data_IF_977091524771
#
_entry.id   IF_977091524771
#
_cell.length_a   1.000
_cell.length_b   1.000
_cell.length_c   1.000
_cell.angle_alpha   90.00
_cell.angle_beta   90.00
_cell.angle_gamma   90.00
#
_symmetry.space_group_name_H-M   'P 1'
#
loop_
_entity.id
_entity.type
_entity.pdbx_description
1 polymer ?
#
# COMPACT_ATOMS: atom_id res chain seq x y z
N UNK A 1 -50.61 -8.22 -10.30
CA UNK A 1 -49.49 -8.34 -9.28
C UNK A 1 -47.85 -8.55 -8.87
N UNK A 2 -47.76 -9.30 -10.09
CA UNK A 2 -46.71 -9.57 -9.96
C UNK A 2 -45.32 -8.87 -10.16
N UNK A 3 -45.72 -8.42 -11.53
CA UNK A 3 -45.10 -7.08 -12.18
C UNK A 3 -44.69 -6.19 -11.23
N UNK A 4 -45.80 -5.46 -10.35
CA UNK A 4 -45.46 -4.66 -9.57
C UNK A 4 -44.23 -4.95 -8.11
N UNK A 5 -44.54 -6.25 -8.23
CA UNK A 5 -43.61 -6.93 -7.11
C UNK A 5 -41.47 -7.24 -7.43
N UNK A 6 -41.99 -7.71 -8.74
CA UNK A 6 -40.68 -7.68 -9.41
C UNK A 6 -39.38 -6.24 -9.46
N UNK A 7 -40.91 -4.85 -10.01
CA UNK A 7 -40.28 -3.96 -10.18
C UNK A 7 -39.35 -2.83 -8.83
N UNK A 8 -40.57 -3.51 -7.78
CA UNK A 8 -39.69 -3.22 -6.33
C UNK A 8 -38.89 -4.10 -6.01
N UNK A 9 -38.00 -5.05 -6.65
CA UNK A 9 -36.88 -5.46 -6.14
C UNK A 9 -36.01 -5.31 -7.53
N UNK A 10 -36.26 -4.75 -8.59
CA UNK A 10 -35.20 -4.27 -9.55
C UNK A 10 -34.16 -2.90 -9.41
N UNK A 11 -35.11 -2.16 -8.78
CA UNK A 11 -34.88 -0.67 -8.02
C UNK A 11 -33.86 -0.63 -7.31
N UNK A 12 -34.12 -1.24 -5.83
CA UNK A 12 -32.92 -1.84 -5.04
C UNK A 12 -31.50 -2.53 -5.63
N UNK A 13 -31.88 -3.27 -6.16
CA UNK A 13 -30.75 -4.13 -6.69
C UNK A 13 -29.98 -3.17 -7.95
N UNK A 14 -30.29 -1.99 -8.80
CA UNK A 14 -29.82 -1.60 -9.30
C UNK A 14 -29.18 -0.48 -8.38
N UNK A 15 -29.52 -0.05 -7.20
CA UNK A 15 -28.81 0.57 -6.58
C UNK A 15 -27.51 0.13 -5.95
N UNK A 16 -27.93 -1.03 -5.82
CA UNK A 16 -26.71 -1.76 -5.05
C UNK A 16 -25.76 -2.12 -5.96
N UNK A 17 -25.83 -2.16 -7.07
CA UNK A 17 -24.74 -2.24 -8.07
C UNK A 17 -24.18 -0.82 -7.82
N UNK A 18 -24.74 -0.11 -8.24
CA UNK A 18 -24.33 1.66 -8.40
C UNK A 18 -23.24 1.76 -7.32
N UNK A 19 -23.66 1.80 -6.20
CA UNK A 19 -22.66 2.01 -4.90
C UNK A 19 -21.62 0.71 -5.34
N UNK A 20 -22.14 -0.70 -5.53
CA UNK A 20 -20.57 -1.39 -6.04
C UNK A 20 -19.54 -0.59 -6.85
N UNK A 21 -20.12 -0.42 -7.73
CA UNK A 21 -19.44 0.41 -8.84
C UNK A 21 -18.58 1.64 -8.36
N UNK A 22 -19.21 2.37 -8.04
CA UNK A 22 -18.74 3.66 -7.37
C UNK A 22 -17.41 3.32 -6.31
N UNK A 23 -17.95 3.05 -5.43
CA UNK A 23 -16.89 1.97 -4.44
C UNK A 23 -16.00 1.87 -4.97
N UNK A 24 -15.44 0.85 -6.51
CA UNK A 24 -14.78 0.21 -6.54
C UNK A 24 -14.23 1.25 -7.91
N UNK A 25 -14.77 2.02 -7.79
CA UNK A 25 -13.85 3.04 -8.77
C UNK A 25 -13.01 4.07 -7.75
N UNK A 26 -13.23 4.49 -6.98
CA UNK A 26 -12.47 5.30 -5.70
C UNK A 26 -11.68 4.70 -5.16
N UNK A 27 -11.74 2.85 -5.42
CA UNK A 27 -10.49 2.25 -4.90
C UNK A 27 -9.66 2.54 -5.79
N UNK A 28 -9.89 2.24 -7.11
CA UNK A 28 -8.94 1.89 -7.98
C UNK A 28 -8.66 3.33 -8.43
N UNK A 29 -9.21 4.79 -8.44
CA UNK A 29 -7.90 5.56 -8.45
C UNK A 29 -7.37 5.92 -7.04
N UNK A 30 -7.83 5.88 -5.34
CA UNK A 30 -6.83 5.85 -4.56
C UNK A 30 -5.38 4.64 -4.67
N UNK A 31 -5.41 3.80 -5.38
CA UNK A 31 -4.56 3.29 -5.20
C UNK A 31 -3.79 3.13 -6.96
N UNK A 32 -4.05 4.24 -7.87
CA UNK A 32 -3.64 4.44 -9.05
C UNK A 32 -2.16 4.54 -9.07
N UNK A 33 -1.31 3.60 -9.72
CA UNK A 33 0.26 4.18 -9.83
C UNK A 33 0.66 2.71 -8.74
N UNK A 34 0.41 2.59 -7.76
CA UNK A 34 0.66 1.34 -7.05
C UNK A 34 1.32 -0.02 -7.02
N UNK A 35 2.32 -0.51 -7.29
CA UNK A 35 2.51 -1.90 -7.40
C UNK A 35 1.75 -2.71 -6.35
N UNK A 36 2.07 -2.32 -4.99
CA UNK A 36 2.18 -2.79 -3.98
C UNK A 36 1.31 -2.36 -3.26
N UNK A 37 -0.29 -3.01 -2.26
CA UNK A 37 -1.31 -2.37 -1.59
C UNK A 37 -1.19 -3.35 -0.58
N UNK A 38 -0.64 -2.59 0.46
CA UNK A 38 -0.64 -3.74 1.88
C UNK A 38 -1.57 -4.62 2.26
N UNK A 39 -2.95 -3.46 2.16
CA UNK A 39 -4.56 -4.01 2.79
C UNK A 39 -4.93 -5.42 1.82
N UNK A 40 -4.12 -5.25 0.66
CA UNK A 40 -4.93 -6.54 0.19
C UNK A 40 -3.70 -7.38 -0.03
N UNK A 41 -2.65 -7.53 0.59
CA UNK A 41 -1.49 -8.80 1.41
C UNK A 41 -1.42 -8.76 2.83
N UNK A 42 -2.02 -9.90 2.94
CA UNK A 42 -1.87 -10.37 4.16
C UNK A 42 -0.29 -10.26 5.07
N UNK A 43 0.45 -10.06 4.00
CA UNK A 43 2.20 -10.99 4.27
C UNK A 43 2.85 -9.36 4.48
N UNK A 44 2.44 -8.16 4.05
CA UNK A 44 2.76 -7.11 4.45
C UNK A 44 2.00 -6.62 5.50
N UNK A 45 2.38 -6.14 6.54
CA UNK A 45 1.16 -5.33 7.95
C UNK A 45 1.69 -3.61 7.25
N UNK A 46 0.69 -3.59 7.43
CA UNK A 46 0.76 -1.60 7.03
C UNK A 46 0.41 -0.96 8.27
N UNK A 47 2.16 0.08 8.45
CA UNK A 47 2.02 1.05 10.03
C UNK A 47 0.86 1.67 10.30
N UNK A 48 0.12 1.87 11.31
CA UNK A 48 -1.63 2.59 11.60
C UNK A 48 -2.17 3.44 11.04
N UNK A 49 -0.71 4.74 10.99
CA UNK A 49 -1.14 5.90 10.73
C UNK A 49 -0.77 6.30 9.07
N UNK A 50 -0.37 5.19 8.39
CA UNK A 50 -0.12 5.46 6.68
C UNK A 50 -1.70 5.44 6.65
N UNK A 51 -1.64 6.29 5.41
CA UNK A 51 -3.53 6.56 4.44
C UNK A 51 -2.84 6.27 3.30
N UNK A 52 -3.93 5.51 2.50
CA UNK A 52 -3.15 5.98 1.22
C UNK A 52 -3.78 7.45 0.70
N UNK A 53 -2.50 7.76 -0.80
CA UNK A 53 -2.91 9.11 -1.34
C UNK A 53 -2.02 8.72 -2.50
N UNK A 54 -3.38 9.24 -3.68
CA UNK A 54 -2.94 8.60 -4.74
C UNK A 54 -1.05 8.57 -5.40
N UNK A 55 -1.05 6.84 -5.66
CA UNK A 55 0.46 6.51 -5.84
C UNK A 55 1.37 6.43 -4.44
N UNK A 56 0.89 6.91 -3.39
CA UNK A 56 1.94 6.79 -1.95
C UNK A 56 0.59 6.53 -0.61
N UNK A 57 1.57 6.09 0.75
CA UNK A 57 1.10 6.16 1.68
C UNK A 57 1.43 7.58 2.41
N UNK A 58 0.63 8.21 3.46
CA UNK A 58 1.18 9.46 3.77
C UNK A 58 0.61 9.35 5.48
N UNK A 59 1.22 10.05 6.26
CA UNK A 59 1.59 9.85 7.51
C UNK A 59 1.68 11.43 8.00
N UNK A 60 0.93 11.85 9.14
CA UNK A 60 1.49 13.28 9.33
C UNK A 60 2.54 13.48 10.69
N UNK A 61 2.79 14.37 10.07
CA UNK A 61 4.46 14.84 10.66
C UNK A 61 5.71 14.00 10.30
N UNK A 62 6.85 14.20 11.03
CA UNK A 62 8.18 13.46 10.85
C UNK A 62 7.90 12.33 11.45
N UNK A 63 7.54 11.31 10.73
CA UNK A 63 7.33 9.69 11.18
C UNK A 63 8.15 8.50 10.85
N UNK A 64 9.28 9.03 9.78
CA UNK A 64 9.64 8.42 8.98
C UNK A 64 10.41 7.35 9.84
N UNK A 65 11.06 7.34 11.24
CA UNK A 65 12.17 6.94 11.73
C UNK A 65 10.93 5.95 12.56
N UNK A 66 9.98 5.76 12.73
CA UNK A 66 9.01 5.01 13.80
C UNK A 66 8.59 3.79 12.83
N UNK A 67 7.99 4.30 11.39
CA UNK A 67 7.81 3.58 10.14
C UNK A 67 8.86 2.66 9.79
N UNK A 68 9.82 3.26 9.52
CA UNK A 68 11.39 2.41 8.98
C UNK A 68 11.60 1.36 10.07
N UNK A 69 11.32 1.98 11.80
CA UNK A 69 11.59 0.97 13.11
C UNK A 69 10.30 0.14 12.98
N UNK A 70 9.23 0.15 12.21
CA UNK A 70 8.13 -0.69 12.53
C UNK A 70 8.38 -2.07 11.43
N UNK A 71 8.67 -1.00 9.65
CA UNK A 71 8.85 -2.81 8.92
C UNK A 71 9.93 -3.47 9.47
N UNK A 72 11.06 -2.77 10.19
CA UNK A 72 12.17 -3.72 10.65
C UNK A 72 12.36 -4.71 11.43
N UNK A 73 10.96 -4.49 11.93
CA UNK A 73 10.44 -5.33 13.34
C UNK A 73 9.43 -6.37 13.03
N UNK A 74 8.33 -5.94 12.13
CA UNK A 74 7.25 -6.60 11.75
C UNK A 74 7.33 -7.38 10.64
N UNK A 75 8.03 -7.19 9.23
CA UNK A 75 8.24 -7.66 8.21
C UNK A 75 8.70 -9.05 8.54
N UNK A 76 9.53 -9.02 9.36
CA UNK A 76 10.32 -10.42 9.68
C UNK A 76 9.19 -11.82 10.42
N UNK A 77 8.09 -11.18 11.24
CA UNK A 77 7.41 -11.83 11.87
C UNK A 77 6.42 -12.57 10.68
N UNK A 78 5.90 -12.03 9.74
CA UNK A 78 5.29 -12.14 8.53
C UNK A 78 6.28 -13.25 7.06
N UNK A 79 7.85 -13.60 7.79
CA UNK A 79 8.75 -14.38 6.58
C UNK A 79 9.37 -14.12 5.83
N UNK A 80 9.66 -12.11 5.69
CA UNK A 80 10.00 -11.58 5.33
C UNK A 80 11.65 -11.94 5.44
N UNK A 81 12.49 -11.91 4.38
CA UNK A 81 14.12 -11.51 4.75
C UNK A 81 14.45 -10.04 4.55
N UNK A 82 15.22 -9.54 4.78
CA UNK A 82 15.86 -8.09 5.08
C UNK A 82 17.36 -8.34 4.19
N UNK A 83 17.23 -7.85 2.73
CA UNK A 83 18.19 -8.03 1.72
C UNK A 83 18.84 -6.90 1.92
N UNK A 84 18.34 -5.53 1.95
CA UNK A 84 19.13 -4.47 1.77
C UNK A 84 18.43 -3.45 2.97
N UNK A 85 18.94 -2.62 3.63
CA UNK A 85 18.23 -1.47 4.46
C UNK A 85 19.30 -0.61 4.52
N UNK A 86 18.83 0.94 4.49
CA UNK A 86 19.53 2.07 4.64
C UNK A 86 18.53 3.19 5.27
N UNK A 87 19.20 3.53 6.71
CA UNK A 87 18.02 4.98 7.12
C UNK A 87 19.29 6.02 7.21
N UNK A 88 18.96 7.42 6.37
CA UNK A 88 19.89 8.74 6.56
C UNK A 88 19.39 10.04 6.61
N UNK A 89 19.56 10.40 7.83
CA UNK A 89 19.65 11.62 8.48
C UNK A 89 19.21 13.00 7.53
N UNK A 90 19.93 13.11 6.52
CA UNK A 90 20.32 13.87 5.65
C UNK A 90 19.72 14.46 4.01
N UNK A 91 18.96 13.43 4.17
CA UNK A 91 17.23 13.39 3.79
C UNK A 91 15.99 13.00 4.60
N UNK A 92 16.66 12.92 5.17
CA UNK A 92 15.06 12.70 6.38
C UNK A 92 13.92 11.33 6.17
N UNK A 93 14.71 10.18 5.49
CA UNK A 93 14.24 8.91 4.99
C UNK A 93 15.22 7.25 4.89
N UNK A 94 14.38 6.81 4.36
CA UNK A 94 14.97 5.65 4.35
C UNK A 94 14.58 4.96 3.26
N UNK A 95 15.26 3.95 2.90
CA UNK A 95 15.01 2.78 1.79
C UNK A 95 15.00 1.28 2.15
N UNK A 96 14.13 0.19 2.01
CA UNK A 96 14.31 -1.24 2.34
C UNK A 96 14.13 -2.21 1.62
N UNK A 97 14.92 -3.61 1.21
CA UNK A 97 14.47 -4.29 0.57
C UNK A 97 14.02 -5.42 1.14
N UNK A 98 13.10 -6.60 0.71
CA UNK A 98 12.53 -7.71 1.22
C UNK A 98 12.45 -8.84 0.22
N UNK A 99 12.64 -9.85 0.47
CA UNK A 99 12.36 -11.51 -0.03
C UNK A 99 11.52 -12.14 0.84
N UNK A 100 11.08 -13.06 0.17
CA UNK A 100 10.13 -13.97 0.91
C UNK A 100 9.68 -14.98 -0.08
N UNK A 101 9.72 -16.48 0.49
CA UNK A 101 9.59 -17.19 -0.56
C UNK A 101 8.93 -17.73 -1.25
N UNK A 102 7.64 -17.40 -0.79
CA UNK A 102 6.49 -17.52 -1.35
C UNK A 102 5.90 -15.98 -2.83
N UNK A 103 6.75 -14.89 -2.76
CA UNK A 103 6.65 -13.86 -3.23
C UNK A 103 7.90 -14.03 -4.58
N UNK A 104 7.30 -13.93 -5.48
CA UNK A 104 7.92 -13.61 -7.05
C UNK A 104 8.76 -11.97 -6.96
N UNK A 105 10.06 -11.99 -6.63
CA UNK A 105 10.49 -11.06 -6.43
C UNK A 105 10.93 -10.31 -5.33
N UNK A 106 10.80 -8.80 -5.33
CA UNK A 106 11.38 -8.27 -3.81
C UNK A 106 10.28 -7.17 -3.60
N UNK A 107 9.60 -6.62 -2.28
CA UNK A 107 9.20 -5.63 -2.18
C UNK A 107 10.31 -4.49 -1.55
N UNK A 108 10.46 -3.24 -2.10
CA UNK A 108 11.25 -2.58 -1.76
C UNK A 108 9.81 -1.31 -0.94
N UNK A 109 10.76 -0.59 0.22
CA UNK A 109 9.60 0.21 0.90
C UNK A 109 10.75 1.31 1.09
N UNK A 110 10.14 2.33 0.69
CA UNK A 110 11.04 4.08 0.64
C UNK A 110 9.87 4.56 1.21
N UNK A 111 10.64 5.45 2.34
CA UNK A 111 9.64 6.64 3.10
C UNK A 111 11.35 7.94 2.82
N UNK A 112 10.37 8.79 2.97
CA UNK A 112 10.62 10.00 3.14
C UNK A 112 9.92 11.26 3.95
N UNK A 113 10.55 12.09 4.50
CA UNK A 113 9.85 13.18 5.46
C UNK A 113 10.00 14.31 4.28
N UNK A 114 8.74 15.31 4.04
CA UNK A 114 8.80 16.64 3.46
C UNK A 114 8.00 17.38 4.56
N UNK A 115 9.60 18.22 4.66
CA UNK A 115 9.39 19.07 5.70
C UNK A 115 8.57 20.35 4.82
N UNK A 116 8.68 20.65 3.97
CA UNK A 116 6.97 21.69 3.31
C UNK A 116 5.74 21.01 3.65
N UNK A 117 5.50 20.03 3.12
CA UNK A 117 4.18 19.31 3.75
C UNK A 117 3.57 18.81 4.96
N UNK A 118 5.01 19.15 5.96
CA UNK A 118 4.77 18.29 7.34
C UNK A 118 4.18 16.61 7.08
N UNK A 119 4.75 15.70 6.04
CA UNK A 119 4.08 14.85 5.92
C UNK A 119 5.25 13.69 5.68
N UNK A 120 5.54 12.49 6.21
CA UNK A 120 6.12 11.63 5.84
C UNK A 120 5.14 10.41 4.61
N UNK A 121 5.78 10.57 3.45
CA UNK A 121 5.45 9.79 2.20
C UNK A 121 6.35 8.10 2.01
N UNK A 122 5.72 7.29 1.85
CA UNK A 122 5.83 5.75 2.20
C UNK A 122 5.48 5.02 0.89
N UNK A 123 6.37 4.44 -0.29
CA UNK A 123 5.87 3.98 -1.44
C UNK A 123 6.17 2.45 -0.93
N UNK A 124 5.43 1.84 -1.53
CA UNK A 124 5.69 0.12 -1.82
C UNK A 124 5.68 -0.68 -3.00
N UNK A 125 7.05 -0.79 -3.38
CA UNK A 125 7.26 -0.93 -4.26
C UNK A 125 7.53 -2.55 -4.80
N UNK A 126 7.10 -3.00 -6.18
CA UNK A 126 7.09 -4.70 -6.29
C UNK A 126 8.59 -4.49 -7.39
N UNK A 127 9.74 -5.38 -7.01
CA UNK A 127 10.62 -5.24 -8.33
C UNK A 127 10.68 -6.56 -8.26
N UNK A 128 10.41 -6.62 -9.90
CA UNK A 128 11.19 -8.10 -10.28
C UNK A 128 12.39 -8.24 -10.11
N UNK A 129 13.15 -9.44 -10.17
CA UNK A 129 14.37 -9.90 -9.96
C UNK A 129 15.26 -9.10 -11.05
N UNK A 130 16.19 -8.94 -11.67
CA UNK A 130 16.82 -8.32 -12.31
C UNK A 130 17.26 -9.59 -13.02
N UNK A 131 16.78 -9.88 -14.70
CA UNK A 131 17.23 -10.83 -15.43
C UNK A 131 18.95 -10.37 -15.83
N UNK A 132 19.67 -10.72 -15.04
CA UNK A 132 21.08 -10.60 -15.44
C UNK A 132 21.17 -10.81 -16.76
N UNK A 133 21.45 -9.66 -17.50
CA UNK A 133 21.96 -9.52 -18.91
C UNK A 133 23.68 -10.16 -18.66
N UNK A 134 23.54 -11.52 -18.81
CA UNK A 134 25.33 -12.29 -19.31
C UNK A 134 26.10 -11.37 -20.60
#
# INVERSE_FOLDING_TARGET
MKKVFLMKISIPLLLLVGVLITYHSLIDSTYAGMSIIPEKNDSIPLYSELKPEESKYIAKGEKWKEIYHYYLTELPKYGWKKEYSQAEDGWEGFMSRWTKEDFEGTLSIDGFYDPFTKKTEVIFDHSKPETSFK
#
